data_IF_216872784390
#
_entry.id   IF_216872784390
#
_cell.length_a   1.000
_cell.length_b   1.000
_cell.length_c   1.000
_cell.angle_alpha   90.00
_cell.angle_beta   90.00
_cell.angle_gamma   90.00
#
_symmetry.space_group_name_H-M   'P 1'
#
loop_
_entity.id
_entity.type
_entity.pdbx_description
1 polymer ?
#
# COMPACT_ATOMS: atom_id res chain seq x y z
N UNK A 1 7.36 -19.15 -16.38
CA UNK A 1 8.37 -18.52 -15.69
C UNK A 1 7.97 -17.21 -14.38
N UNK A 2 6.58 -17.03 -14.46
CA UNK A 2 6.20 -16.10 -13.41
C UNK A 2 6.26 -16.69 -12.13
N UNK A 3 5.57 -18.40 -11.83
CA UNK A 3 5.68 -19.09 -10.72
C UNK A 3 7.34 -19.52 -10.73
N UNK A 4 7.99 -20.24 -11.00
CA UNK A 4 9.15 -19.77 -11.25
C UNK A 4 10.19 -18.54 -10.18
N UNK A 5 9.64 -17.62 -10.75
CA UNK A 5 10.23 -16.21 -9.87
C UNK A 5 9.55 -15.93 -8.47
N UNK A 6 8.68 -16.92 -7.89
CA UNK A 6 7.83 -16.35 -7.08
C UNK A 6 6.70 -15.14 -6.82
N UNK A 7 6.03 -15.23 -8.28
CA UNK A 7 5.03 -13.87 -7.97
C UNK A 7 3.88 -14.04 -7.34
N UNK A 8 3.86 -13.20 -6.71
CA UNK A 8 2.38 -13.78 -5.54
C UNK A 8 1.47 -14.33 -5.94
N UNK A 9 0.78 -13.36 -7.08
CA UNK A 9 -0.53 -13.90 -8.11
C UNK A 9 -0.52 -15.48 -7.88
N UNK A 10 0.67 -15.92 -8.93
CA UNK A 10 0.43 -17.00 -9.32
C UNK A 10 0.57 -17.89 -8.47
N UNK A 11 1.40 -17.64 -7.30
CA UNK A 11 1.87 -18.19 -6.00
C UNK A 11 0.38 -18.70 -5.75
N UNK A 12 -0.50 -17.77 -5.15
CA UNK A 12 -2.38 -17.94 -5.03
C UNK A 12 -2.71 -18.65 -5.70
N UNK A 13 -2.33 -18.50 -7.23
CA UNK A 13 -3.36 -19.75 -8.02
C UNK A 13 -2.73 -21.04 -7.86
N UNK A 14 -1.13 -21.14 -7.31
CA UNK A 14 -1.22 -22.68 -7.49
C UNK A 14 -1.55 -23.36 -6.20
N UNK A 15 -1.69 -22.39 -5.03
CA UNK A 15 -1.58 -22.66 -3.26
C UNK A 15 -3.62 -23.15 -3.27
N UNK A 16 -4.47 -21.73 -3.70
CA UNK A 16 -5.85 -21.95 -3.60
C UNK A 16 -6.55 -22.31 -4.82
N UNK A 17 -6.35 -22.38 -5.82
CA UNK A 17 -6.91 -22.50 -7.25
C UNK A 17 -7.15 -24.10 -7.10
N UNK A 18 -8.31 -24.30 -7.71
CA UNK A 18 -8.62 -25.81 -8.02
C UNK A 18 -8.31 -26.46 -9.48
N UNK A 19 -7.29 -26.65 -10.10
CA UNK A 19 -7.12 -27.41 -11.38
C UNK A 19 -8.24 -28.42 -12.18
N UNK A 20 -9.34 -27.47 -13.23
CA UNK A 20 -10.35 -27.96 -13.65
C UNK A 20 -10.25 -29.19 -14.64
N UNK A 21 -8.78 -28.87 -15.51
CA UNK A 21 -8.36 -29.90 -16.32
C UNK A 21 -6.69 -30.40 -16.07
N UNK A 22 -6.04 -30.90 -16.22
CA UNK A 22 -4.79 -30.88 -16.14
C UNK A 22 -4.11 -31.91 -17.60
N UNK A 23 -3.45 -31.37 -18.75
CA UNK A 23 -2.97 -32.34 -19.47
C UNK A 23 -1.89 -32.92 -18.87
N UNK A 24 -1.72 -34.23 -19.32
CA UNK A 24 -0.58 -35.52 -18.91
C UNK A 24 0.87 -34.42 -19.37
N UNK A 25 1.75 -34.66 -18.00
CA UNK A 25 3.17 -34.00 -18.95
C UNK A 25 2.94 -32.33 -18.29
N UNK A 26 2.28 -31.51 -18.33
CA UNK A 26 1.64 -30.26 -18.08
C UNK A 26 1.39 -29.92 -16.74
N UNK A 27 1.90 -30.40 -15.86
CA UNK A 27 1.70 -29.80 -14.53
C UNK A 27 1.93 -28.84 -14.23
N UNK A 28 1.13 -27.94 -13.42
CA UNK A 28 1.20 -26.39 -12.64
C UNK A 28 2.71 -26.70 -12.11
N UNK A 29 4.13 -25.84 -12.58
CA UNK A 29 5.35 -25.99 -11.42
C UNK A 29 4.84 -25.50 -10.45
N UNK A 30 5.40 -26.42 -9.39
CA UNK A 30 5.28 -25.87 -8.08
C UNK A 30 6.27 -24.30 -7.66
N UNK A 31 5.59 -23.58 -7.00
CA UNK A 31 6.35 -22.28 -6.80
C UNK A 31 7.52 -22.55 -6.01
N UNK A 32 8.73 -22.14 -6.08
CA UNK A 32 9.95 -21.98 -5.62
C UNK A 32 10.05 -20.71 -4.78
N UNK A 33 10.25 -20.45 -3.32
CA UNK A 33 10.88 -19.45 -2.76
C UNK A 33 11.83 -18.26 -3.38
N UNK A 34 11.81 -16.93 -3.35
CA UNK A 34 12.66 -16.58 -4.13
C UNK A 34 13.96 -16.44 -3.63
N UNK A 35 14.97 -16.58 -3.84
CA UNK A 35 16.43 -16.44 -3.92
C UNK A 35 16.52 -15.27 -3.01
N UNK A 36 17.63 -14.75 -1.90
CA UNK A 36 17.65 -13.53 -1.51
C UNK A 36 18.16 -12.51 -2.57
N UNK A 37 18.83 -12.99 -3.53
CA UNK A 37 19.16 -11.86 -4.52
C UNK A 37 17.45 -11.56 -5.51
N UNK A 38 17.03 -12.13 -5.69
CA UNK A 38 15.46 -12.27 -6.38
C UNK A 38 14.44 -11.64 -5.30
N UNK A 39 14.72 -11.93 -4.35
CA UNK A 39 13.59 -11.07 -2.89
C UNK A 39 14.22 -9.77 -3.51
N UNK A 40 15.35 -9.62 -3.06
CA UNK A 40 16.10 -8.07 -3.50
C UNK A 40 15.59 -7.56 -4.19
N UNK A 41 15.82 -8.03 -5.79
CA UNK A 41 15.30 -7.14 -7.27
C UNK A 41 14.13 -6.49 -7.06
N UNK A 42 12.99 -8.07 -6.74
CA UNK A 42 11.55 -7.38 -6.28
C UNK A 42 11.36 -6.93 -5.65
N UNK A 43 11.91 -6.43 -4.28
CA UNK A 43 11.35 -5.35 -3.14
C UNK A 43 11.76 -4.24 -3.86
N UNK A 44 12.84 -4.16 -4.63
CA UNK A 44 13.65 -3.34 -5.10
C UNK A 44 12.64 -2.33 -6.06
N UNK A 45 12.31 -2.83 -7.20
CA UNK A 45 11.24 -2.80 -7.64
C UNK A 45 10.08 -2.47 -7.49
N UNK A 46 9.19 -3.11 -6.38
CA UNK A 46 8.18 -2.43 -5.73
C UNK A 46 8.18 -1.27 -4.81
N UNK A 47 9.56 -1.30 -4.20
CA UNK A 47 9.41 0.06 -3.50
C UNK A 47 9.57 1.34 -4.11
N UNK A 48 10.07 1.33 -5.23
CA UNK A 48 10.80 2.73 -6.13
C UNK A 48 8.98 2.83 -6.92
N UNK A 49 8.80 1.76 -7.52
CA UNK A 49 7.39 2.32 -8.38
C UNK A 49 5.90 2.17 -7.62
N UNK A 50 5.80 1.79 -6.30
CA UNK A 50 4.83 2.40 -5.16
C UNK A 50 4.91 3.62 -4.47
N UNK A 51 6.16 4.08 -4.18
CA UNK A 51 6.78 5.12 -3.41
C UNK A 51 6.42 6.50 -4.46
N UNK A 52 6.76 5.94 -5.53
CA UNK A 52 6.51 7.08 -6.65
C UNK A 52 4.98 7.66 -7.04
N UNK A 53 4.01 6.39 -6.63
CA UNK A 53 2.78 6.32 -6.49
C UNK A 53 1.80 7.33 -5.69
N UNK A 54 2.77 6.55 -4.51
CA UNK A 54 2.11 7.31 -3.43
C UNK A 54 2.39 9.21 -3.55
N UNK A 55 3.53 9.54 -3.70
CA UNK A 55 4.30 10.66 -4.18
C UNK A 55 3.25 11.72 -4.79
N UNK A 56 2.55 11.08 -6.11
CA UNK A 56 1.82 11.11 -7.62
C UNK A 56 0.74 11.38 -6.91
N UNK A 57 0.32 10.38 -6.12
CA UNK A 57 -1.69 10.39 -5.24
C UNK A 57 -1.73 11.76 -4.51
N UNK A 58 -0.49 12.27 -3.58
CA UNK A 58 -0.01 13.31 -2.62
C UNK A 58 0.17 14.51 -3.22
N UNK A 59 0.81 14.46 -4.42
CA UNK A 59 0.53 15.22 -5.07
C UNK A 59 -0.87 16.21 -5.78
N UNK A 60 -1.60 15.22 -6.43
CA UNK A 60 -2.56 15.41 -6.59
C UNK A 60 -3.79 15.89 -5.28
N UNK A 61 -3.63 15.37 -4.09
CA UNK A 61 -4.14 16.01 -3.42
C UNK A 61 -4.14 17.15 -2.86
N UNK A 62 -2.84 17.89 -3.04
CA UNK A 62 -2.45 19.37 -2.92
C UNK A 62 -3.03 20.21 -3.79
N UNK A 63 -3.04 19.66 -5.17
CA UNK A 63 -3.89 20.17 -6.39
C UNK A 63 -5.32 20.26 -5.98
N UNK A 64 -5.68 19.12 -5.94
CA UNK A 64 -7.21 19.29 -5.02
C UNK A 64 -7.92 20.00 -3.77
N UNK A 65 -6.50 20.36 -2.73
CA UNK A 65 -7.27 20.82 -2.06
C UNK A 65 -6.96 22.56 -1.99
N UNK A 66 -5.79 23.20 -2.98
CA UNK A 66 -5.72 24.25 -3.85
C UNK A 66 -7.45 24.70 -4.23
N UNK A 67 -7.46 23.98 -5.14
CA UNK A 67 -8.99 24.23 -5.68
C UNK A 67 -10.39 24.06 -5.07
N UNK A 68 -10.05 23.47 -4.01
CA UNK A 68 -11.76 23.49 -2.96
C UNK A 68 -11.68 24.92 -2.68
N UNK A 69 -10.77 25.80 -2.14
CA UNK A 69 -11.25 27.22 -2.40
C UNK A 69 -12.46 27.94 -3.82
N UNK A 70 -12.71 27.15 -4.85
CA UNK A 70 -13.19 27.88 -5.51
C UNK A 70 -14.33 26.53 -6.18
N UNK A 71 -14.10 25.70 -5.65
CA UNK A 71 -15.33 24.33 -5.72
C UNK A 71 -15.54 23.65 -4.76
N UNK A 72 -16.26 23.86 -3.61
CA UNK A 72 -15.91 22.59 -2.75
C UNK A 72 -16.44 20.99 -3.09
N UNK A 73 -16.31 20.41 -4.56
CA UNK A 73 -16.42 19.15 -5.35
C UNK A 73 -15.24 18.90 -5.30
N UNK A 74 -14.02 19.81 -5.15
CA UNK A 74 -12.85 19.37 -4.82
C UNK A 74 -12.26 18.57 -3.88
N UNK A 75 -13.27 18.98 -2.60
CA UNK A 75 -13.35 18.03 -1.25
C UNK A 75 -13.10 16.66 -1.58
N UNK A 76 -14.17 16.51 -2.61
CA UNK A 76 -14.27 14.92 -2.11
C UNK A 76 -13.35 14.45 -3.29
N UNK A 77 -12.86 14.90 -4.46
CA UNK A 77 -11.14 14.28 -5.27
C UNK A 77 -10.29 14.47 -4.50
N UNK A 78 -10.05 15.10 -3.29
CA UNK A 78 -9.09 15.37 -2.33
C UNK A 78 -9.25 14.18 -1.79
N UNK A 79 -10.79 13.88 -1.24
CA UNK A 79 -10.50 12.37 -0.10
C UNK A 79 -10.42 11.21 -0.84
N UNK A 80 -10.65 11.09 -2.44
CA UNK A 80 -10.66 9.93 -3.01
C UNK A 80 -9.20 9.84 -3.51
N UNK A 81 -8.54 10.46 -3.30
CA UNK A 81 -6.95 10.68 -3.55
C UNK A 81 -5.95 10.17 -2.70
N UNK A 82 -6.75 10.91 -1.51
CA UNK A 82 -6.25 10.61 -0.14
C UNK A 82 -6.23 8.88 0.21
N UNK A 83 -7.75 8.20 -0.19
CA UNK A 83 -7.51 6.54 -0.06
C UNK A 83 -6.56 6.32 -0.99
N UNK A 84 -6.35 6.77 -1.98
CA UNK A 84 -5.72 6.19 -3.40
C UNK A 84 -4.14 6.34 -2.80
N UNK A 85 -3.86 7.17 -2.10
CA UNK A 85 -2.60 7.41 -1.44
C UNK A 85 -2.45 6.18 -0.42
N UNK A 86 -3.08 6.68 0.56
CA UNK A 86 -3.13 5.13 1.60
C UNK A 86 -3.13 3.85 0.90
N UNK A 87 -4.04 3.40 0.41
CA UNK A 87 -3.66 2.41 -0.30
C UNK A 87 -2.43 1.83 -0.80
N UNK A 88 -2.13 3.04 -1.42
CA UNK A 88 -0.42 2.40 -2.44
C UNK A 88 0.33 2.69 -1.35
N UNK A 89 0.06 3.11 -0.13
CA UNK A 89 1.14 3.31 0.92
C UNK A 89 1.19 1.51 1.58
N UNK A 90 0.30 1.23 1.70
CA UNK A 90 0.27 -0.45 2.63
C UNK A 90 0.62 -1.08 1.44
N UNK A 91 0.51 -1.31 -0.02
CA UNK A 91 0.84 -1.66 -1.00
C UNK A 91 2.39 -1.86 -0.93
N UNK A 92 3.05 -0.45 -1.06
CA UNK A 92 4.36 -0.77 -1.16
C UNK A 92 5.04 -0.91 0.27
N UNK A 93 4.26 -1.41 1.36
CA UNK A 93 4.83 -1.72 2.63
C UNK A 93 4.54 -3.26 2.63
N UNK A 94 4.00 -3.77 2.36
CA UNK A 94 3.24 -5.08 2.17
C UNK A 94 3.94 -5.58 0.90
N UNK A 95 4.58 -5.33 0.18
CA UNK A 95 5.25 -5.81 -1.12
C UNK A 95 6.55 -5.79 -0.99
N UNK A 96 7.41 -5.16 -0.18
CA UNK A 96 8.32 -5.01 0.65
C UNK A 96 8.51 -5.63 1.52
N UNK A 97 8.19 -5.53 2.35
CA UNK A 97 8.01 -6.63 3.50
C UNK A 97 7.55 -8.31 3.00
N UNK A 98 6.71 -8.84 2.23
CA UNK A 98 6.48 -9.67 2.48
C UNK A 98 6.74 -10.61 0.87
N UNK A 99 6.91 -9.91 -0.05
CA UNK A 99 6.37 -10.31 -1.44
C UNK A 99 5.21 -10.36 -1.56
N UNK A 100 4.19 -9.64 -1.38
CA UNK A 100 3.09 -10.11 -1.60
C UNK A 100 1.89 -8.63 -0.76
N UNK A 101 0.92 -8.52 -1.84
CA UNK A 101 0.19 -7.63 -1.39
C UNK A 101 -1.34 -8.50 -1.89
N UNK A 102 -2.31 -8.40 -0.90
CA UNK A 102 -3.62 -9.12 -1.67
C UNK A 102 -4.62 -7.45 -2.47
N UNK A 103 -5.32 -7.69 -3.33
CA UNK A 103 -5.95 -6.42 -3.94
C UNK A 103 -7.50 -6.60 -3.22
N UNK A 104 -7.11 -5.82 -2.54
CA UNK A 104 -8.12 -4.95 -2.10
C UNK A 104 -8.51 -3.68 -1.97
N UNK A 105 -9.51 -3.01 -2.18
CA UNK A 105 -9.06 -1.43 -1.73
C UNK A 105 -9.70 -1.15 -0.62
N UNK A 106 -9.96 -2.11 0.52
CA UNK A 106 -10.69 -2.44 1.89
C UNK A 106 -9.23 -2.10 2.85
N UNK A 107 -8.90 -0.30 2.98
CA UNK A 107 -8.03 -0.04 3.64
C UNK A 107 -7.77 -0.27 4.65
N UNK A 108 -8.86 -0.86 5.48
CA UNK A 108 -9.15 -1.29 7.23
C UNK A 108 -8.42 -2.44 7.20
N UNK A 109 -8.70 -3.41 6.07
CA UNK A 109 -8.00 -4.88 6.28
C UNK A 109 -6.41 -4.96 5.70
N UNK A 110 -6.10 -3.76 4.83
CA UNK A 110 -4.41 -3.45 4.49
C UNK A 110 -4.02 -2.99 5.91
N UNK A 111 -4.53 -1.85 6.84
CA UNK A 111 -4.40 -1.34 7.58
C UNK A 111 -3.64 -2.62 8.18
N UNK A 112 -4.62 -3.52 8.77
CA UNK A 112 -4.80 -4.43 9.94
C UNK A 112 -3.46 -5.09 9.36
N UNK A 113 -3.64 -5.70 8.53
CA UNK A 113 -2.03 -6.58 7.77
C UNK A 113 -0.91 -6.02 7.78
N UNK A 114 -1.07 -4.57 7.54
CA UNK A 114 0.38 -3.77 7.78
C UNK A 114 0.74 -3.83 9.05
N UNK A 115 0.14 -2.90 10.18
CA UNK A 115 0.45 -3.01 11.38
C UNK A 115 0.67 -4.28 11.92
N UNK A 116 0.20 -5.38 12.01
CA UNK A 116 0.22 -6.86 12.34
C UNK A 116 1.90 -6.78 11.91
N UNK A 117 2.41 -6.96 11.08
CA UNK A 117 3.79 -6.52 10.42
C UNK A 117 4.93 -5.80 10.83
N UNK A 118 4.07 -4.64 11.51
CA UNK A 118 5.03 -3.57 11.46
C UNK A 118 4.46 -2.61 12.35
N UNK A 119 4.41 -2.52 13.64
CA UNK A 119 3.52 -1.70 14.92
C UNK A 119 3.95 -0.03 14.66
N UNK A 120 4.90 0.84 13.94
CA UNK A 120 5.32 1.79 13.82
C UNK A 120 4.40 2.23 13.07
N UNK A 121 3.21 1.68 11.89
CA UNK A 121 2.58 2.36 11.08
C UNK A 121 1.69 2.67 11.68
N UNK A 122 1.08 1.96 13.03
CA UNK A 122 0.16 2.61 13.98
C UNK A 122 0.07 3.72 14.55
N UNK A 123 1.49 4.58 14.13
CA UNK A 123 1.68 6.39 14.30
C UNK A 123 0.98 7.70 13.33
N UNK A 124 0.79 6.53 11.98
CA UNK A 124 -0.11 7.72 11.31
C UNK A 124 -1.12 7.79 11.91
N UNK A 125 -2.20 7.04 12.44
CA UNK A 125 -2.98 6.65 12.55
C UNK A 125 -3.80 7.46 14.14
N UNK A 126 -4.25 8.38 14.17
CA UNK A 126 -4.73 8.82 15.76
C UNK A 126 -6.28 8.04 16.12
N UNK A 127 -6.38 7.53 16.75
CA UNK A 127 -7.27 6.48 17.28
C UNK A 127 -7.95 6.70 18.85
N UNK A 128 -7.42 8.15 19.28
CA UNK A 128 -7.81 7.38 20.50
C UNK A 128 -9.03 8.64 20.91
N UNK A 129 -9.49 9.39 20.25
CA UNK A 129 -11.11 10.03 20.27
C UNK A 129 -12.08 9.22 19.15
N UNK A 130 -13.24 9.90 19.68
CA UNK A 130 -14.36 9.51 18.56
C UNK A 130 -13.98 10.37 16.91
N UNK A 131 -13.38 11.32 16.81
CA UNK A 131 -13.57 12.10 15.92
C UNK A 131 -12.19 11.44 15.02
N UNK A 132 -11.17 11.26 15.74
CA UNK A 132 -10.32 10.57 14.80
C UNK A 132 -10.23 9.03 13.99
N UNK A 133 -11.44 8.48 14.93
CA UNK A 133 -11.90 6.73 14.00
C UNK A 133 -13.38 7.76 13.53
N UNK A 134 -13.84 8.44 13.35
CA UNK A 134 -15.01 8.97 12.52
C UNK A 134 -14.01 9.26 11.00
N UNK A 135 -12.86 10.25 11.16
CA UNK A 135 -11.92 10.78 10.18
C UNK A 135 -11.04 9.18 9.63
N UNK A 136 -10.66 8.38 10.41
CA UNK A 136 -10.67 7.26 9.01
C UNK A 136 -11.88 6.19 8.71
N UNK A 137 -13.06 6.27 9.05
CA UNK A 137 -14.34 5.72 8.36
C UNK A 137 -14.71 6.96 6.89
N UNK A 138 -14.48 8.00 7.64
CA UNK A 138 -14.62 8.82 5.90
C UNK A 138 -13.70 8.59 5.09
N UNK A 139 -12.60 8.72 5.38
CA UNK A 139 -11.23 8.10 4.24
C UNK A 139 -11.68 7.06 3.59
N UNK A 140 -12.16 5.91 4.55
CA UNK A 140 -12.47 4.84 4.12
C UNK A 140 -13.42 4.53 3.15
N UNK A 141 -14.81 5.41 3.27
CA UNK A 141 -15.90 5.56 2.79
C UNK A 141 -15.56 6.21 1.25
N UNK A 142 -14.35 6.77 1.02
CA UNK A 142 -13.82 8.06 -0.08
C UNK A 142 -13.95 6.90 -1.48
N UNK A 143 -13.61 5.71 -1.31
CA UNK A 143 -13.08 4.83 -2.52
C UNK A 143 -14.78 5.04 -3.15
N UNK A 144 -15.80 4.79 -2.88
CA UNK A 144 -16.95 4.55 -3.42
C UNK A 144 -17.61 5.60 -3.44
N UNK A 145 -17.87 6.40 -1.96
CA UNK A 145 -18.87 7.36 -1.71
C UNK A 145 -18.42 9.09 -2.34
N UNK A 146 -17.06 9.50 -2.57
CA UNK A 146 -16.98 10.47 -2.60
C UNK A 146 -16.98 10.52 -4.51
N UNK A 147 -16.86 9.07 -5.21
CA UNK A 147 -17.42 9.39 -6.56
C UNK A 147 -18.64 9.28 -7.19
N UNK A 148 -19.46 8.76 -6.28
CA UNK A 148 -20.88 8.54 -6.46
C UNK A 148 -21.95 8.66 -5.52
N UNK A 149 -21.60 9.04 -4.33
CA UNK A 149 -22.48 9.58 -3.26
C UNK A 149 -22.87 11.05 -3.44
N UNK A 150 -23.94 11.60 -3.71
CA UNK A 150 -24.48 13.24 -3.21
C UNK A 150 -24.09 13.34 -2.08
N UNK A 151 -24.50 12.31 -0.86
CA UNK A 151 -24.74 12.60 0.37
C UNK A 151 -23.30 12.43 1.19
N UNK A 152 -21.90 12.74 0.42
CA UNK A 152 -20.54 12.22 0.85
C UNK A 152 -20.36 14.01 1.22
N UNK A 153 -19.97 14.16 2.40
CA UNK A 153 -19.49 15.30 2.78
C UNK A 153 -18.07 15.48 3.88
N UNK A 154 -17.00 15.98 3.79
CA UNK A 154 -16.04 16.10 4.56
C UNK A 154 -15.53 17.28 4.44
N UNK A 155 -15.39 17.74 5.64
CA UNK A 155 -14.79 19.26 6.42
C UNK A 155 -13.24 19.53 5.44
N UNK A 156 -13.24 20.98 5.44
CA UNK A 156 -11.77 21.09 5.00
C UNK A 156 -10.89 20.43 6.55
N UNK A 157 -11.26 20.88 7.62
CA UNK A 157 -10.65 20.35 8.76
C UNK A 157 -10.10 18.62 8.92
N UNK A 158 -10.99 18.27 8.14
CA UNK A 158 -11.15 16.69 8.83
C UNK A 158 -10.10 16.18 7.44
N UNK A 159 -10.26 16.58 6.37
CA UNK A 159 -9.37 16.63 5.00
C UNK A 159 -7.55 16.90 5.52
N UNK A 160 -7.67 18.25 5.98
CA UNK A 160 -6.31 18.58 6.68
C UNK A 160 -5.37 17.34 7.44
N UNK A 161 -6.07 17.03 8.71
CA UNK A 161 -6.08 15.92 9.38
C UNK A 161 -5.29 14.92 8.96
N UNK A 162 -6.24 14.18 7.60
CA UNK A 162 -6.03 13.08 7.17
C UNK A 162 -4.72 13.03 5.95
N UNK A 163 -4.60 14.61 5.05
CA UNK A 163 -3.74 14.60 4.74
C UNK A 163 -2.42 14.24 5.81
N UNK A 164 -2.10 15.25 6.92
CA UNK A 164 -1.09 15.05 7.60
C UNK A 164 -1.00 13.12 8.33
N UNK A 165 -1.41 12.45 8.23
CA UNK A 165 -1.61 11.47 8.50
C UNK A 165 -1.02 10.34 7.46
N UNK A 166 -2.19 11.04 6.40
CA UNK A 166 -1.35 9.83 4.73
C UNK A 166 0.26 9.97 4.96
N UNK A 167 0.31 11.66 5.06
CA UNK A 167 1.83 11.78 4.98
C UNK A 167 2.95 11.33 5.67
N UNK A 168 2.27 11.19 7.06
CA UNK A 168 2.81 10.52 8.34
C UNK A 168 3.26 9.34 7.56
N UNK A 169 2.34 8.37 7.13
CA UNK A 169 2.04 6.84 6.59
C UNK A 169 2.78 6.68 5.58
N UNK A 170 3.12 7.54 4.75
CA UNK A 170 4.10 7.71 3.57
C UNK A 170 5.73 7.67 3.82
N UNK A 171 5.86 8.55 5.04
CA UNK A 171 7.16 8.99 5.59
C UNK A 171 7.92 7.15 6.36
N UNK A 172 6.71 6.75 6.98
CA UNK A 172 7.10 5.41 8.24
C UNK A 172 6.88 4.84 7.13
N UNK A 173 6.11 4.14 5.97
CA UNK A 173 6.93 3.32 5.09
C UNK A 173 7.82 3.72 4.27
N UNK A 174 8.40 4.69 3.81
CA UNK A 174 9.80 5.22 3.45
C UNK A 174 10.73 4.36 4.45
N UNK A 175 10.86 5.01 5.48
CA UNK A 175 12.18 4.21 6.33
C UNK A 175 11.80 2.96 6.80
N UNK A 176 11.02 2.13 6.81
CA UNK A 176 10.75 0.75 7.59
C UNK A 176 10.98 -0.13 6.18
N UNK A 177 10.54 0.28 4.77
CA UNK A 177 11.02 0.18 3.41
C UNK A 177 12.49 -0.20 3.40
N UNK A 178 13.12 1.26 3.66
CA UNK A 178 14.45 0.82 3.60
C UNK A 178 15.08 0.07 4.16
N UNK A 179 14.77 0.12 5.82
CA UNK A 179 15.60 -0.96 6.70
C UNK A 179 15.62 -2.03 6.39
N UNK A 180 13.99 -2.19 5.66
CA UNK A 180 14.10 -3.89 4.63
C UNK A 180 15.04 -4.54 4.16
N UNK A 181 14.90 -2.98 2.86
CA UNK A 181 15.87 -3.51 1.42
C UNK A 181 17.66 -3.68 2.13
N UNK A 182 17.79 -2.92 3.18
CA UNK A 182 19.20 -3.37 4.13
C UNK A 182 19.47 -4.75 4.51
N UNK A 183 18.19 -5.04 5.13
CA UNK A 183 18.01 -6.46 5.51
C UNK A 183 18.09 -7.75 4.09
N UNK A 184 17.42 -7.44 3.23
CA UNK A 184 17.38 -8.40 1.79
C UNK A 184 19.07 -8.06 1.43
N UNK A 185 19.80 -7.20 1.24
CA UNK A 185 20.97 -6.89 0.64
C UNK A 185 21.75 -7.52 1.50
N UNK A 186 21.91 -7.82 3.29
CA UNK A 186 22.50 -8.63 4.01
C UNK A 186 22.60 -10.13 3.36
N UNK A 187 21.35 -10.38 3.50
CA UNK A 187 20.74 -12.09 3.22
C UNK A 187 21.20 -12.45 1.88
N UNK A 188 21.37 -11.14 0.87
CA UNK A 188 22.09 -11.52 -0.69
C UNK A 188 23.45 -11.51 -0.71
N UNK A 189 24.56 -11.27 0.40
CA UNK A 189 25.58 -11.51 0.52
C UNK A 189 25.93 -10.19 0.07
N UNK A 190 25.81 -8.73 -0.32
CA UNK A 190 25.33 -7.74 -1.19
C UNK A 190 26.28 -6.36 0.16
N UNK A 191 26.55 -6.63 0.95
CA UNK A 191 27.12 -5.40 2.42
C UNK A 191 28.79 -5.02 1.67
N UNK A 192 28.50 -3.81 1.38
CA UNK A 192 29.24 -3.23 1.64
C UNK A 192 30.89 -3.43 1.92
N UNK A 193 31.98 -3.96 1.61
CA UNK A 193 32.88 -4.09 2.32
C UNK A 193 33.20 -3.03 3.28
N UNK A 194 32.84 -2.60 4.82
CA UNK A 194 33.52 -1.85 5.42
C UNK A 194 35.15 -1.82 5.76
N UNK A 195 35.59 -1.26 5.14
CA UNK A 195 37.10 -0.47 4.68
C UNK A 195 36.80 0.12 6.00
#
# INVERSE_FOLDING_TARGET
QALKRGEYFWVDIVRDGIALYELPQHELTTPMPASPLEALAMAEGYFVAQLRAVDRWLKLVDVSLAEQKTDAEWSKTAAFNLHQATETAYACFLLVRTLYFPRSHNIKFLRSLAEDNEPRLIEAWPRATKLDRRRFELLKRAYVEARYSANYEISPADLEALTMSVRQLRNIVDTVSRERLEELRRAAGLDEPTD
#
